data_IF_278944424373
#
_entry.id   IF_278944424373
#
_cell.length_a   1.000
_cell.length_b   1.000
_cell.length_c   1.000
_cell.angle_alpha   90.00
_cell.angle_beta   90.00
_cell.angle_gamma   90.00
#
_symmetry.space_group_name_H-M   'P 1'
#
loop_
_entity.id
_entity.type
_entity.pdbx_description
1 polymer ?
#
# COMPACT_ATOMS: atom_id res chain seq x y z
N UNK A 1 50.15 6.10 6.81
CA UNK A 1 49.24 5.03 7.08
C UNK A 1 48.35 5.71 6.22
N UNK A 2 47.30 6.58 6.34
CA UNK A 2 46.09 6.91 5.80
C UNK A 2 46.13 7.30 4.39
N UNK A 3 47.01 7.48 3.69
CA UNK A 3 47.17 7.77 2.40
C UNK A 3 47.10 5.82 1.40
N UNK A 4 47.22 4.70 2.61
CA UNK A 4 47.14 3.50 2.30
C UNK A 4 45.75 2.81 2.83
N UNK A 5 45.18 3.88 3.90
CA UNK A 5 43.74 3.27 4.13
C UNK A 5 42.58 4.09 3.28
N UNK A 6 42.56 4.96 2.26
CA UNK A 6 42.06 5.91 1.60
C UNK A 6 41.45 5.02 0.31
N UNK A 7 42.34 4.20 -0.70
CA UNK A 7 42.31 3.25 -1.33
C UNK A 7 41.41 2.23 -0.86
N UNK A 8 41.43 1.75 0.12
CA UNK A 8 40.81 0.26 0.43
C UNK A 8 39.30 0.66 1.15
N UNK A 9 39.16 1.84 1.58
CA UNK A 9 37.97 2.39 1.70
C UNK A 9 37.16 3.01 0.84
N UNK A 10 37.79 3.53 -0.24
CA UNK A 10 37.21 3.79 -1.22
C UNK A 10 36.99 2.94 -2.20
N UNK A 11 37.20 1.34 -2.32
CA UNK A 11 36.77 0.11 -3.31
C UNK A 11 35.67 -0.35 -2.13
N UNK A 12 35.97 -0.36 -0.45
CA UNK A 12 34.77 -0.60 0.20
C UNK A 12 33.84 0.07 -0.39
N UNK A 13 33.45 0.74 0.07
CA UNK A 13 32.67 1.89 -0.44
C UNK A 13 31.91 1.52 -1.64
N UNK A 14 31.91 1.42 -2.64
CA UNK A 14 31.90 1.20 -3.89
C UNK A 14 31.31 -0.24 -4.21
N UNK A 15 31.88 -1.05 -3.26
CA UNK A 15 31.86 -2.57 -3.48
C UNK A 15 30.03 -3.00 -2.21
N UNK A 16 30.26 -2.11 -1.30
CA UNK A 16 29.50 -2.45 -0.26
C UNK A 16 27.69 -2.22 -0.79
N UNK A 17 27.12 -0.61 -1.79
CA UNK A 17 26.29 -1.12 -2.40
C UNK A 17 25.43 -2.34 -3.24
N UNK A 18 26.46 -3.19 -3.66
CA UNK A 18 26.11 -4.00 -4.39
C UNK A 18 25.21 -5.69 -3.57
N UNK A 19 26.27 -5.65 -2.23
CA UNK A 19 26.20 -6.89 -1.50
C UNK A 19 25.54 -6.23 0.09
N UNK A 20 25.30 -5.50 0.53
CA UNK A 20 25.27 -5.05 2.04
C UNK A 20 24.04 -4.28 2.35
N UNK A 21 23.55 -4.23 3.40
CA UNK A 21 22.26 -3.18 3.20
C UNK A 21 22.79 -1.60 3.05
N UNK A 22 21.64 -0.92 2.60
CA UNK A 22 21.91 0.71 2.17
C UNK A 22 22.31 1.61 3.89
N UNK A 23 22.63 1.03 4.84
CA UNK A 23 22.93 1.97 6.09
C UNK A 23 24.52 1.54 5.76
N UNK A 24 24.82 0.18 5.28
CA UNK A 24 26.39 -0.04 5.31
C UNK A 24 27.26 0.57 4.29
N UNK A 25 26.36 1.07 3.12
CA UNK A 25 26.65 1.73 1.97
C UNK A 25 27.01 3.51 2.74
N UNK A 26 26.33 3.79 3.25
CA UNK A 26 25.85 5.25 3.44
C UNK A 26 26.87 5.22 4.56
N UNK A 27 27.29 4.21 5.59
CA UNK A 27 28.47 4.28 6.91
C UNK A 27 29.87 4.32 5.76
N UNK A 28 29.89 3.19 4.80
CA UNK A 28 31.33 3.44 4.43
C UNK A 28 31.21 4.72 3.23
N UNK A 29 30.62 5.48 2.77
CA UNK A 29 30.52 6.64 2.27
C UNK A 29 31.06 7.64 3.48
N UNK A 30 30.67 7.96 4.19
CA UNK A 30 30.77 8.98 5.35
C UNK A 30 32.08 8.48 5.79
N UNK A 31 32.38 7.43 5.83
CA UNK A 31 34.07 6.95 6.56
C UNK A 31 34.92 7.49 5.45
N UNK A 32 34.96 7.40 3.88
CA UNK A 32 35.60 8.00 3.06
C UNK A 32 35.37 9.35 2.68
N UNK A 33 34.42 10.45 3.46
CA UNK A 33 34.48 11.53 3.08
C UNK A 33 35.38 12.44 4.40
N UNK A 34 34.94 11.58 5.65
CA UNK A 34 35.71 12.26 6.77
C UNK A 34 37.45 11.72 6.17
N UNK A 35 37.93 10.45 5.51
CA UNK A 35 39.46 10.18 5.78
C UNK A 35 39.88 11.19 4.73
N UNK A 36 39.17 11.72 3.72
CA UNK A 36 39.59 12.73 2.61
C UNK A 36 39.48 14.00 3.14
N UNK A 37 38.63 14.57 4.03
CA UNK A 37 38.77 15.86 4.46
C UNK A 37 39.62 15.84 5.71
N UNK A 38 40.15 15.21 6.20
CA UNK A 38 41.32 15.03 7.68
C UNK A 38 42.45 14.99 6.40
N UNK A 39 42.73 14.18 5.22
CA UNK A 39 44.16 14.67 4.72
C UNK A 39 44.03 15.97 3.91
N UNK A 40 42.71 16.84 4.18
CA UNK A 40 42.98 17.67 3.22
C UNK A 40 43.86 18.87 4.20
N UNK A 41 42.48 19.51 5.27
CA UNK A 41 42.41 19.60 6.36
C UNK A 41 42.94 18.76 7.65
N UNK A 42 44.45 19.19 8.21
CA UNK A 42 44.64 18.09 9.23
C UNK A 42 44.31 19.07 10.32
N UNK A 43 42.91 18.91 10.70
CA UNK A 43 42.30 19.66 12.03
C UNK A 43 42.07 18.94 13.22
N UNK A 44 42.22 17.55 13.12
CA UNK A 44 42.65 16.24 14.53
C UNK A 44 40.87 16.11 14.74
N UNK A 45 40.94 15.23 15.55
CA UNK A 45 39.60 13.99 16.15
C UNK A 45 38.35 15.62 16.82
N UNK A 46 38.53 16.36 17.04
CA UNK A 46 37.67 17.59 16.60
C UNK A 46 36.56 18.07 15.67
N UNK A 47 36.91 17.89 14.28
CA UNK A 47 36.27 17.94 13.38
C UNK A 47 35.27 16.87 13.14
N UNK A 48 35.96 15.64 13.40
CA UNK A 48 35.10 13.87 13.94
C UNK A 48 33.54 14.44 15.22
N UNK A 49 33.72 14.94 16.15
CA UNK A 49 32.79 14.94 16.81
C UNK A 49 31.74 16.17 16.40
N UNK A 50 32.30 16.85 15.96
CA UNK A 50 31.43 18.10 15.35
C UNK A 50 30.50 17.27 13.99
N UNK A 51 31.32 16.52 13.32
CA UNK A 51 30.18 15.84 12.15
C UNK A 51 29.08 15.00 12.64
N UNK A 52 30.20 14.06 13.97
CA UNK A 52 28.67 12.88 14.63
C UNK A 52 27.29 14.37 15.33
N UNK A 53 27.70 15.18 15.71
CA UNK A 53 26.43 16.63 16.16
C UNK A 53 25.60 15.91 14.82
N UNK A 54 26.30 17.11 13.99
CA UNK A 54 25.49 17.18 12.60
C UNK A 54 24.63 15.96 12.17
N UNK A 55 25.47 14.48 12.27
CA UNK A 55 24.65 13.59 11.76
C UNK A 55 23.59 12.98 13.14
N UNK A 56 23.95 13.49 14.12
CA UNK A 56 22.79 13.00 15.51
C UNK A 56 21.85 13.94 15.07
N UNK A 57 21.96 15.46 14.94
CA UNK A 57 21.04 16.18 14.59
C UNK A 57 19.92 15.89 13.42
N UNK A 58 20.54 15.99 12.10
CA UNK A 58 20.14 15.23 10.77
C UNK A 58 19.37 13.93 11.35
N UNK A 59 19.87 13.44 11.76
CA UNK A 59 18.31 11.91 11.99
C UNK A 59 17.72 12.05 12.94
N UNK A 60 17.71 13.43 14.23
CA UNK A 60 16.66 13.28 15.12
C UNK A 60 15.75 13.90 14.26
N UNK A 61 16.02 15.13 13.61
CA UNK A 61 14.85 16.29 12.71
C UNK A 61 14.22 15.13 11.49
N UNK A 62 15.07 13.98 11.21
CA UNK A 62 14.18 13.09 9.91
C UNK A 62 13.38 11.83 10.55
N UNK A 63 13.59 11.54 12.06
CA UNK A 63 12.76 10.68 12.43
C UNK A 63 11.73 11.90 13.16
N UNK A 64 11.80 12.86 13.54
CA UNK A 64 10.70 13.74 14.04
C UNK A 64 9.52 14.05 13.10
N UNK A 65 10.20 14.66 11.59
CA UNK A 65 9.61 14.61 10.84
C UNK A 65 9.01 13.52 10.35
N UNK A 66 9.56 11.99 10.09
CA UNK A 66 8.96 11.26 9.91
C UNK A 66 7.55 10.49 10.69
N UNK A 67 7.77 10.74 12.14
CA UNK A 67 7.24 10.31 12.98
C UNK A 67 5.35 11.64 12.54
N UNK A 68 5.54 12.55 11.90
CA UNK A 68 4.88 13.99 12.39
C UNK A 68 4.22 13.71 10.85
N UNK A 69 4.83 13.27 9.79
CA UNK A 69 4.35 13.49 8.58
C UNK A 69 3.92 11.69 7.53
N UNK A 70 4.14 11.16 8.75
CA UNK A 70 3.99 9.39 8.43
C UNK A 70 2.71 8.92 9.94
N UNK A 71 1.83 9.16 9.81
CA UNK A 71 1.01 9.04 11.43
C UNK A 71 0.60 7.99 10.86
N UNK A 72 0.29 7.18 9.88
CA UNK A 72 -0.22 5.68 9.54
C UNK A 72 0.58 4.74 8.69
N UNK A 73 0.68 3.94 9.43
CA UNK A 73 1.95 3.41 8.75
C UNK A 73 1.03 1.89 7.13
N UNK A 74 1.71 2.46 6.24
CA UNK A 74 1.14 1.36 5.10
C UNK A 74 0.17 0.40 5.67
N UNK A 75 0.19 -0.38 6.51
CA UNK A 75 -0.54 -1.84 6.76
C UNK A 75 -2.11 -1.20 7.14
N UNK A 76 -1.98 0.15 8.07
CA UNK A 76 -3.72 1.20 8.25
C UNK A 76 -4.36 1.66 6.82
N UNK A 77 -3.74 2.11 6.35
CA UNK A 77 -3.65 2.59 4.78
C UNK A 77 -4.70 1.63 4.27
N UNK A 78 -3.84 0.08 4.13
CA UNK A 78 -4.74 -1.36 3.31
C UNK A 78 -5.98 -1.65 3.58
N UNK A 79 -5.59 -1.32 5.37
CA UNK A 79 -6.96 -2.07 6.45
C UNK A 79 -7.84 -1.01 5.83
N UNK A 80 -7.91 0.19 5.43
CA UNK A 80 -9.12 1.10 5.29
C UNK A 80 -9.39 0.73 4.11
N UNK A 81 -8.53 0.56 2.96
CA UNK A 81 -9.26 0.44 1.57
C UNK A 81 -9.31 -0.63 1.67
N UNK A 82 -9.50 -2.20 2.15
CA UNK A 82 -10.06 -2.72 1.59
C UNK A 82 -11.37 -2.83 2.60
N UNK A 83 -11.52 -2.58 3.46
CA UNK A 83 -12.63 -2.35 4.15
C UNK A 83 -13.77 -1.09 3.82
N UNK A 84 -13.23 -0.14 2.85
CA UNK A 84 -13.71 0.15 1.64
C UNK A 84 -14.26 -0.24 0.95
N UNK A 85 -13.24 -1.37 -0.35
CA UNK A 85 -14.00 -1.69 -1.35
C UNK A 85 -14.39 -2.92 -1.01
N UNK A 86 -14.70 -3.34 0.52
CA UNK A 86 -15.67 -4.76 0.45
C UNK A 86 -17.00 -3.51 0.62
N UNK A 87 -17.39 -2.55 1.43
CA UNK A 87 -17.91 -2.00 1.99
C UNK A 87 -19.14 -1.42 0.22
N UNK A 88 -18.28 -0.80 -0.01
CA UNK A 88 -18.66 -0.77 -1.83
C UNK A 88 -18.90 -1.22 -2.74
N UNK A 89 -18.11 -2.79 -2.85
CA UNK A 89 -18.61 -3.87 -3.58
C UNK A 89 -19.90 -4.16 -2.98
N UNK A 90 -20.31 -4.80 -1.19
CA UNK A 90 -21.49 -5.14 -0.86
C UNK A 90 -22.80 -4.33 -1.60
N UNK A 91 -22.40 -2.90 -0.93
CA UNK A 91 -23.65 -2.18 -1.90
C UNK A 91 -23.75 -2.21 -3.06
N UNK A 92 -22.89 -2.55 -3.81
CA UNK A 92 -22.90 -2.27 -5.51
C UNK A 92 -23.92 -4.15 -5.63
N UNK A 93 -23.31 -5.20 -4.75
CA UNK A 93 -23.86 -6.31 -5.42
C UNK A 93 -25.49 -6.32 -4.78
N UNK A 94 -25.55 -6.07 -3.88
CA UNK A 94 -26.62 -5.59 -3.17
C UNK A 94 -28.20 -4.69 -4.05
N UNK A 95 -27.20 -3.83 -5.30
CA UNK A 95 -28.36 -2.87 -5.78
C UNK A 95 -28.61 -3.61 -6.86
N UNK A 96 -27.56 -4.54 -7.67
CA UNK A 96 -27.86 -5.36 -9.00
C UNK A 96 -28.60 -6.68 -8.63
N UNK A 97 -28.61 -6.99 -7.72
CA UNK A 97 -29.65 -8.13 -6.88
C UNK A 97 -30.80 -7.18 -7.11
N UNK A 98 -31.35 -6.51 -6.04
CA UNK A 98 -32.46 -5.67 -6.12
C UNK A 98 -32.92 -5.63 -7.55
N UNK A 99 -31.88 -4.83 -8.23
CA UNK A 99 -32.62 -4.43 -9.62
C UNK A 99 -32.96 -5.95 -10.55
N UNK A 100 -32.25 -7.00 -10.02
CA UNK A 100 -33.17 -8.28 -11.35
C UNK A 100 -34.00 -8.88 -10.75
N UNK A 101 -34.03 -8.81 -8.67
CA UNK A 101 -35.34 -9.33 -8.43
C UNK A 101 -36.40 -8.61 -8.28
N UNK A 102 -36.67 -6.95 -8.61
CA UNK A 102 -37.68 -6.40 -8.37
C UNK A 102 -38.10 -5.74 -9.52
N UNK A 103 -36.79 -5.56 -10.64
CA UNK A 103 -37.43 -5.27 -11.65
C UNK A 103 -36.59 -4.10 -12.04
N UNK A 104 -36.62 -3.48 -12.83
CA UNK A 104 -35.63 -2.47 -13.36
C UNK A 104 -36.64 -1.13 -13.28
N UNK A 105 -35.66 0.01 -12.81
CA UNK A 105 -36.91 0.66 -12.98
C UNK A 105 -35.62 2.21 -13.09
N UNK A 106 -35.49 3.45 -13.34
CA UNK A 106 -35.16 4.27 -13.82
C UNK A 106 -34.22 4.48 -12.50
N UNK A 107 -34.49 4.81 -11.36
CA UNK A 107 -33.84 4.92 -10.02
C UNK A 107 -33.28 4.00 -10.14
N UNK A 108 -33.31 2.40 -9.93
CA UNK A 108 -32.20 1.45 -9.75
C UNK A 108 -31.27 1.32 -10.83
N UNK A 109 -31.43 1.35 -11.97
CA UNK A 109 -30.88 1.87 -13.04
C UNK A 109 -29.15 2.38 -12.62
N UNK A 110 -29.56 3.90 -12.52
CA UNK A 110 -28.80 5.22 -11.92
C UNK A 110 -28.22 4.81 -10.54
N UNK A 111 -28.63 4.05 -9.79
CA UNK A 111 -28.30 2.93 -8.55
C UNK A 111 -27.04 2.33 -8.69
N UNK A 112 -26.98 1.63 -9.96
CA UNK A 112 -26.42 0.28 -10.07
C UNK A 112 -25.20 1.49 -10.80
N UNK A 113 -25.13 2.01 -12.07
CA UNK A 113 -24.50 3.01 -12.47
C UNK A 113 -23.40 3.50 -11.47
N UNK A 114 -23.92 4.32 -10.26
CA UNK A 114 -23.26 5.21 -9.54
C UNK A 114 -22.46 3.96 -8.70
N UNK A 115 -23.06 3.16 -8.16
CA UNK A 115 -22.25 1.98 -7.19
C UNK A 115 -20.88 1.30 -7.83
N UNK A 116 -21.19 1.25 -9.39
CA UNK A 116 -20.35 0.41 -10.16
C UNK A 116 -18.97 1.30 -10.49
N UNK A 117 -19.15 3.15 -10.42
CA UNK A 117 -17.97 3.39 -10.84
C UNK A 117 -17.43 3.61 -9.55
N UNK A 118 -18.22 3.58 -8.39
CA UNK A 118 -17.59 3.80 -6.66
C UNK A 118 -16.96 2.57 -6.60
N UNK A 119 -17.45 1.79 -6.72
CA UNK A 119 -16.65 0.28 -7.05
C UNK A 119 -15.24 0.28 -7.46
N UNK A 120 -15.46 0.61 -8.60
CA UNK A 120 -14.43 0.45 -9.63
C UNK A 120 -12.98 1.90 -9.02
N UNK A 121 -13.35 2.78 -8.37
CA UNK A 121 -12.65 3.85 -7.79
C UNK A 121 -12.25 3.05 -6.25
N UNK A 122 -12.80 2.54 -5.71
CA UNK A 122 -12.50 1.67 -4.34
C UNK A 122 -11.56 0.66 -4.62
N UNK A 123 -11.57 -0.46 -5.89
CA UNK A 123 -11.02 -1.35 -6.10
C UNK A 123 -9.67 -1.09 -6.58
N UNK A 124 -9.53 0.58 -7.36
CA UNK A 124 -8.13 1.02 -7.52
C UNK A 124 -7.47 1.61 -6.63
N UNK A 125 -7.77 2.49 -5.82
CA UNK A 125 -7.50 2.60 -4.21
C UNK A 125 -6.89 1.59 -3.61
N UNK A 126 -7.60 0.48 -3.44
CA UNK A 126 -7.24 -0.15 -2.73
C UNK A 126 -6.02 -1.32 -3.53
N UNK A 127 -5.69 -1.16 -5.17
CA UNK A 127 -4.67 -2.07 -5.93
C UNK A 127 -3.61 -0.95 -5.69
N UNK A 128 -3.46 0.60 -5.49
CA UNK A 128 -2.19 1.44 -5.06
C UNK A 128 -1.98 1.01 -3.89
N UNK A 129 -3.01 0.92 -2.83
CA UNK A 129 -2.34 0.78 -1.33
C UNK A 129 -1.86 -0.85 -1.21
N UNK A 130 -2.54 -1.87 -2.07
CA UNK A 130 -1.61 -2.92 -1.61
C UNK A 130 -0.17 -2.92 -2.22
N UNK A 131 -0.18 -2.27 -3.34
CA UNK A 131 1.23 -2.56 -4.52
C UNK A 131 2.52 -1.37 -3.31
N UNK A 132 1.80 -0.31 -2.76
CA UNK A 132 2.61 0.55 -1.83
C UNK A 132 3.06 -0.22 -0.75
N UNK A 133 1.74 -0.92 -0.11
CA UNK A 133 2.28 -1.92 1.19
C UNK A 133 3.17 -3.13 0.86
N UNK A 134 3.09 -3.32 -0.09
CA UNK A 134 3.86 -4.68 -0.80
C UNK A 134 5.36 -4.26 -1.02
N UNK A 135 5.92 -2.59 -1.44
CA UNK A 135 6.98 -2.06 -2.29
C UNK A 135 7.61 -1.71 -0.62
N UNK A 136 6.62 -1.20 0.40
CA UNK A 136 7.29 -0.69 1.41
C UNK A 136 7.62 -1.98 2.83
N UNK A 137 6.89 -3.14 2.66
CA UNK A 137 7.11 -4.38 3.61
C UNK A 137 8.24 -5.66 3.49
N UNK A 138 9.40 -5.21 3.44
CA UNK A 138 10.83 -5.35 3.49
C UNK A 138 10.63 -6.89 4.89
N UNK A 139 9.22 -6.97 5.51
CA UNK A 139 9.61 -8.05 6.50
C UNK A 139 8.64 -9.40 5.91
N UNK A 140 9.09 -10.06 6.77
CA UNK A 140 8.35 -11.71 6.51
C UNK A 140 7.84 -12.49 5.30
N UNK A 141 7.75 -12.83 4.32
CA UNK A 141 6.28 -13.14 3.91
C UNK A 141 4.75 -13.89 4.69
N UNK A 142 4.98 -14.32 5.52
CA UNK A 142 3.70 -14.49 5.98
C UNK A 142 3.10 -13.04 6.39
N UNK A 143 3.54 -12.25 6.46
CA UNK A 143 2.78 -11.16 6.86
C UNK A 143 1.98 -10.65 5.83
N UNK A 144 2.24 -11.00 4.12
CA UNK A 144 1.89 -10.43 3.50
C UNK A 144 0.22 -11.16 3.16
N UNK A 145 0.31 -12.23 3.39
CA UNK A 145 -0.83 -13.08 2.96
C UNK A 145 -1.99 -12.70 3.07
N UNK A 146 -2.28 -12.25 4.79
CA UNK A 146 -3.57 -11.93 4.90
C UNK A 146 -4.42 -11.07 4.11
N UNK A 147 -2.85 -10.24 3.84
CA UNK A 147 -3.64 -8.67 2.57
C UNK A 147 -3.91 -9.15 1.29
N UNK A 148 -3.09 -10.08 0.45
CA UNK A 148 -3.49 -10.34 -0.71
C UNK A 148 -4.70 -11.33 -0.61
N UNK A 149 -5.02 -12.12 0.60
CA UNK A 149 -6.23 -12.72 0.37
C UNK A 149 -7.66 -11.83 0.67
N UNK A 150 -7.02 -11.20 1.56
CA UNK A 150 -8.49 -10.01 1.96
C UNK A 150 -8.76 -8.79 0.36
N UNK A 151 -7.35 -8.68 0.00
CA UNK A 151 -7.86 -7.82 -1.50
C UNK A 151 -8.23 -9.10 -2.49
N UNK A 152 -8.22 -9.63 -2.85
CA UNK A 152 -8.74 -10.62 -3.37
C UNK A 152 -9.89 -11.33 -3.24
N UNK A 153 -10.62 -11.01 -2.30
CA UNK A 153 -12.22 -10.78 -1.94
C UNK A 153 -12.79 -9.99 -2.19
N UNK A 154 -12.07 -8.45 -1.48
CA UNK A 154 -13.05 -7.72 -2.56
C UNK A 154 -13.23 -7.92 -3.78
N UNK A 155 -12.26 -8.17 -4.87
CA UNK A 155 -12.15 -7.63 -5.96
C UNK A 155 -12.98 -8.41 -6.33
N UNK A 156 -13.00 -9.74 -6.39
CA UNK A 156 -14.46 -11.27 -6.33
C UNK A 156 -15.34 -10.58 -6.30
N UNK A 157 -15.96 -10.07 -5.07
CA UNK A 157 -17.07 -9.07 -4.29
C UNK A 157 -17.32 -8.58 -6.08
N UNK A 158 -16.44 -7.38 -6.19
CA UNK A 158 -17.05 -6.57 -7.27
C UNK A 158 -17.22 -7.06 -8.09
N UNK A 159 -16.63 -8.15 -8.57
CA UNK A 159 -16.16 -8.99 -9.98
C UNK A 159 -18.03 -9.68 -10.19
N UNK A 160 -18.35 -10.37 -8.83
CA UNK A 160 -19.73 -10.80 -9.17
C UNK A 160 -21.13 -10.10 -9.01
N UNK A 161 -20.84 -8.77 -8.62
CA UNK A 161 -21.65 -7.47 -8.95
C UNK A 161 -22.07 -7.26 -10.34
N UNK A 162 -20.32 -7.34 -10.98
CA UNK A 162 -20.20 -6.82 -12.58
C UNK A 162 -21.21 -8.36 -13.59
N UNK A 163 -20.88 -9.25 -12.73
CA UNK A 163 -21.90 -10.62 -13.38
C UNK A 163 -23.25 -10.22 -13.30
N UNK A 164 -23.57 -10.22 -12.27
CA UNK A 164 -24.61 -10.26 -11.86
C UNK A 164 -25.87 -8.87 -12.76
N UNK A 165 -24.93 -7.60 -12.77
CA UNK A 165 -25.13 -6.35 -13.78
C UNK A 165 -25.46 -6.62 -14.88
N UNK A 166 -24.57 -7.66 -16.08
CA UNK A 166 -24.83 -8.30 -17.12
C UNK A 166 -26.53 -9.00 -17.57
N UNK A 167 -27.01 -9.36 -15.92
CA UNK A 167 -28.11 -9.75 -15.86
C UNK A 167 -29.39 -9.14 -16.62
N UNK A 168 -29.92 -9.63 -17.58
CA UNK A 168 -31.60 -8.92 -18.12
C UNK A 168 -32.61 -9.25 -17.27
N UNK A 169 -33.32 -8.33 -16.30
CA UNK A 169 -33.87 -8.72 -15.36
C UNK A 169 -35.08 -9.30 -15.88
N UNK A 170 -35.61 -10.18 -15.15
CA UNK A 170 -36.38 -11.83 -15.86
C UNK A 170 -37.88 -10.51 -15.31
N UNK A 171 -39.22 -11.20 -16.47
CA UNK A 171 -40.66 -10.63 -15.98
C UNK A 171 -40.30 -10.75 -14.28
N UNK A 172 -41.52 -9.79 -13.29
CA UNK A 172 -41.29 -10.08 -12.02
C UNK A 172 -41.82 -11.29 -11.83
N UNK A 173 -42.88 -12.28 -12.31
CA UNK A 173 -43.42 -13.34 -11.71
C UNK A 173 -42.86 -14.53 -12.37
N UNK A 174 -41.76 -14.56 -12.48
CA UNK A 174 -40.98 -15.96 -13.45
C UNK A 174 -39.98 -15.50 -11.98
N UNK A 175 -40.31 -17.02 -11.10
CA UNK A 175 -39.12 -17.29 -10.12
C UNK A 175 -39.32 -16.96 -8.84
N UNK A 176 -40.63 -16.85 -8.32
CA UNK A 176 -41.07 -16.20 -7.17
C UNK A 176 -39.56 -16.90 -5.59
N UNK A 177 -39.78 -18.17 -5.64
CA UNK A 177 -38.54 -18.72 -4.27
C UNK A 177 -37.09 -18.22 -4.74
N UNK A 178 -37.14 -18.11 -5.97
CA UNK A 178 -35.51 -17.42 -6.55
C UNK A 178 -35.11 -16.23 -5.88
N UNK A 179 -36.08 -15.74 -6.38
CA UNK A 179 -36.09 -14.22 -5.62
C UNK A 179 -35.63 -13.84 -3.74
N UNK A 180 -37.10 -14.75 -3.29
CA UNK A 180 -36.69 -14.25 -2.07
C UNK A 180 -35.46 -14.77 -1.38
N UNK A 181 -34.90 -16.46 -2.06
CA UNK A 181 -33.55 -16.51 -1.54
C UNK A 181 -32.41 -15.50 -1.75
N UNK A 182 -32.67 -15.48 -2.85
CA UNK A 182 -31.75 -14.09 -3.70
C UNK A 182 -31.71 -12.56 -2.55
N UNK A 183 -32.69 -12.24 -2.24
CA UNK A 183 -33.00 -10.84 -1.31
C UNK A 183 -32.44 -11.40 -0.22
N UNK A 184 -32.49 -12.25 0.73
CA UNK A 184 -32.13 -12.59 1.89
C UNK A 184 -30.69 -12.72 1.87
N UNK A 185 -30.02 -13.39 0.99
CA UNK A 185 -28.15 -13.47 1.05
C UNK A 185 -27.98 -11.97 -0.05
N UNK A 186 -28.58 -11.43 -0.56
CA UNK A 186 -28.00 -9.93 -0.89
C UNK A 186 -28.33 -8.96 0.83
N UNK A 187 -28.95 -9.23 1.20
CA UNK A 187 -29.14 -8.62 2.50
C UNK A 187 -28.07 -9.17 3.36
N UNK A 188 -27.57 -10.21 3.69
CA UNK A 188 -26.59 -10.41 4.53
C UNK A 188 -25.31 -10.05 4.13
N UNK A 189 -24.90 -9.79 3.25
CA UNK A 189 -23.76 -9.52 2.64
C UNK A 189 -23.08 -7.56 3.02
#
# INVERSE_FOLDING_TARGET
>A
VMWLLLPLVAFGSAYVPEVGSFTASQAAFTMMVLIVFNLIVPTGWQVGLIRIEDVVVGALVGVVVSLLLWPQGAAASVNRAIDAACAVGARYLQATVWRVTRGASEEAENRVITLSHDALTATRTLDDAVRQYLSESGGPTDSRAPVVRASSRAMRLRAAADLVADIVPPPLSAYPLARTVLETHAATV
#
